data_IF_225884552079
#
_entry.id   IF_225884552079
#
_cell.length_a   1.000
_cell.length_b   1.000
_cell.length_c   1.000
_cell.angle_alpha   90.00
_cell.angle_beta   90.00
_cell.angle_gamma   90.00
#
_symmetry.space_group_name_H-M   'P 1'
#
loop_
_entity.id
_entity.type
_entity.pdbx_description
1 polymer ?
#
# COMPACT_ATOMS: atom_id res chain seq x y z
N UNK A 1 29.21 -4.25 -17.22
CA UNK A 1 30.09 -3.16 -17.71
C UNK A 1 31.45 -2.81 -17.21
N UNK A 2 31.84 -3.57 -15.72
CA UNK A 2 32.51 -3.63 -15.35
C UNK A 2 33.05 -2.19 -14.05
N UNK A 3 31.93 -1.36 -13.60
CA UNK A 3 32.11 -0.22 -13.42
C UNK A 3 31.42 -0.13 -11.98
N UNK A 4 31.82 0.01 -11.25
CA UNK A 4 31.17 -0.11 -9.98
C UNK A 4 29.63 1.21 -9.55
N UNK A 5 29.07 0.87 -9.28
CA UNK A 5 27.79 1.48 -8.84
C UNK A 5 27.21 1.75 -7.54
N UNK A 6 26.96 3.12 -6.90
CA UNK A 6 26.04 3.10 -5.64
C UNK A 6 24.77 3.23 -5.87
N UNK A 7 24.47 2.04 -5.12
CA UNK A 7 22.92 2.12 -5.41
C UNK A 7 22.23 2.62 -4.02
N UNK A 8 21.04 2.62 -3.50
CA UNK A 8 20.23 2.87 -2.41
C UNK A 8 19.32 1.89 -2.31
N UNK A 9 19.34 0.73 -0.91
CA UNK A 9 18.22 -0.25 -1.30
C UNK A 9 17.22 0.28 0.01
N UNK A 10 16.13 0.07 -0.69
CA UNK A 10 14.84 0.31 0.29
C UNK A 10 14.05 -0.53 1.13
N UNK A 11 13.62 -0.62 1.86
CA UNK A 11 12.71 -1.89 2.22
C UNK A 11 11.57 -0.92 2.98
N UNK A 12 10.38 -1.16 3.10
CA UNK A 12 9.07 -0.65 3.31
C UNK A 12 8.17 -1.83 3.72
N UNK A 13 7.77 -1.96 4.90
CA UNK A 13 6.34 -2.52 5.10
C UNK A 13 5.50 -1.69 5.46
N UNK A 14 4.09 -2.19 5.28
CA UNK A 14 2.86 -1.27 5.45
C UNK A 14 1.71 -2.18 6.17
N UNK A 15 1.22 -1.83 7.27
CA UNK A 15 0.04 -2.12 7.87
C UNK A 15 -1.48 -1.84 7.49
N UNK A 16 -2.40 -2.76 7.49
CA UNK A 16 -3.54 -2.25 6.40
C UNK A 16 -4.96 -2.85 6.86
N UNK A 17 -4.86 -3.01 8.43
CA UNK A 17 -5.66 -4.43 9.65
C UNK A 17 -7.16 -4.08 9.19
N UNK A 18 -7.50 -2.77 9.63
CA UNK A 18 -8.99 -2.22 9.91
C UNK A 18 -9.51 -2.19 8.09
N UNK A 19 -8.71 -1.73 7.06
CA UNK A 19 -9.69 -1.74 5.96
C UNK A 19 -9.90 -2.89 5.54
N UNK A 20 -9.04 -3.83 5.71
CA UNK A 20 -8.98 -5.11 5.23
C UNK A 20 -9.76 -6.08 5.93
N UNK A 21 -10.14 -5.59 6.95
CA UNK A 21 -11.24 -6.17 7.91
C UNK A 21 -12.47 -6.16 7.42
N UNK A 22 -12.80 -4.65 6.87
CA UNK A 22 -14.15 -4.14 6.48
C UNK A 22 -14.35 -4.64 5.29
N UNK A 23 -13.29 -4.14 4.12
CA UNK A 23 -13.31 -4.98 2.88
C UNK A 23 -11.59 -5.13 2.24
N UNK A 24 -11.88 -6.46 2.71
CA UNK A 24 -11.07 -7.67 2.44
C UNK A 24 -10.14 -7.30 1.02
N UNK A 25 -10.84 -7.24 0.12
CA UNK A 25 -10.36 -6.90 -1.46
C UNK A 25 -9.74 -5.96 -1.46
N UNK A 26 -10.41 -4.76 -1.88
CA UNK A 26 -9.62 -3.02 -1.40
C UNK A 26 -8.76 -2.91 -0.64
N UNK A 27 -8.89 -3.11 1.25
CA UNK A 27 -7.96 -2.90 1.68
C UNK A 27 -6.72 -3.89 1.79
N UNK A 28 -6.53 -5.08 1.26
CA UNK A 28 -5.19 -5.58 0.87
C UNK A 28 -4.82 -5.08 -0.15
N UNK A 29 -5.35 -4.91 -2.00
CA UNK A 29 -4.73 -4.09 -2.57
C UNK A 29 -4.57 -3.15 -2.28
N UNK A 30 -4.71 -1.93 -1.89
CA UNK A 30 -4.47 -0.74 -1.15
C UNK A 30 -3.00 -0.61 -0.07
N UNK A 31 -2.83 -1.96 0.55
CA UNK A 31 -1.96 -2.51 1.70
C UNK A 31 -0.64 -2.65 0.67
N UNK A 32 -0.61 -3.20 -0.53
CA UNK A 32 0.17 -3.40 -1.16
C UNK A 32 0.55 -2.05 -1.89
N UNK A 33 -0.18 -1.60 -2.98
CA UNK A 33 -0.39 -0.36 -3.13
C UNK A 33 0.48 1.13 -2.32
N UNK A 34 0.13 1.05 -0.76
CA UNK A 34 0.53 2.02 -0.19
C UNK A 34 2.43 1.31 -0.33
N UNK A 35 2.89 0.40 0.08
CA UNK A 35 3.94 -0.56 0.21
C UNK A 35 4.61 0.26 -1.02
N UNK A 36 4.21 0.21 -2.51
CA UNK A 36 4.64 0.26 -3.62
C UNK A 36 5.13 1.86 -3.49
N UNK A 37 4.19 3.24 -3.35
CA UNK A 37 4.10 4.61 -2.91
C UNK A 37 5.27 4.72 -2.46
N UNK A 38 5.35 4.51 -1.43
CA UNK A 38 6.29 4.84 -0.64
C UNK A 38 7.95 5.06 -0.99
N UNK A 39 8.27 3.62 -2.01
CA UNK A 39 9.85 3.66 -2.40
C UNK A 39 9.64 4.78 -3.37
N UNK A 40 8.43 4.89 -4.48
CA UNK A 40 8.33 5.67 -5.52
C UNK A 40 8.18 7.13 -4.86
N UNK A 41 8.43 7.21 -3.60
CA UNK A 41 8.16 8.81 -3.44
C UNK A 41 9.78 8.94 -2.87
N UNK A 42 10.70 7.54 -2.91
CA UNK A 42 11.62 7.84 -3.11
C UNK A 42 12.69 7.38 -4.52
N UNK A 43 12.42 8.21 -5.49
CA UNK A 43 13.01 7.42 -6.63
C UNK A 43 13.69 6.46 -7.14
N UNK A 44 12.70 5.46 -6.61
CA UNK A 44 13.08 4.16 -6.34
C UNK A 44 12.25 3.29 -7.49
N UNK A 45 12.63 2.24 -7.87
CA UNK A 45 11.52 0.94 -8.50
C UNK A 45 11.79 -0.41 -7.50
N UNK A 46 10.35 -0.50 -7.25
CA UNK A 46 9.95 -2.20 -6.29
C UNK A 46 10.25 -2.85 -7.20
N UNK A 47 11.13 -4.20 -6.91
CA UNK A 47 10.96 -5.42 -7.85
C UNK A 47 10.54 -6.23 -7.41
N UNK A 48 10.36 -6.44 -5.79
CA UNK A 48 9.85 -7.73 -5.42
C UNK A 48 8.67 -7.57 -4.10
N UNK A 49 7.43 -7.46 -3.79
CA UNK A 49 6.65 -8.02 -2.64
C UNK A 49 6.59 -8.74 -2.50
N UNK A 50 6.00 -8.91 -0.62
CA UNK A 50 6.31 -9.83 0.68
C UNK A 50 4.99 -9.58 1.09
N UNK A 51 4.42 -10.50 1.66
CA UNK A 51 2.74 -10.71 1.95
C UNK A 51 2.65 -11.70 3.45
N UNK A 52 2.99 -10.80 4.60
CA UNK A 52 2.49 -12.22 6.21
C UNK A 52 0.74 -11.35 6.62
N UNK A 53 0.63 -12.10 7.14
CA UNK A 53 -1.00 -12.03 7.44
C UNK A 53 -1.78 -13.01 9.06
N UNK A 54 -2.01 -12.20 9.49
CA UNK A 54 -3.09 -13.11 10.53
C UNK A 54 -4.46 -13.28 10.32
N UNK A 55 -4.91 -14.45 10.96
CA UNK A 55 -6.42 -14.77 10.40
C UNK A 55 -7.06 -15.74 11.40
N UNK A 56 -8.19 -15.42 12.06
CA UNK A 56 -8.58 -16.53 12.80
C UNK A 56 -8.46 -17.91 11.73
N UNK A 57 -9.09 -19.02 12.31
CA UNK A 57 -9.22 -20.34 11.33
C UNK A 57 -10.62 -20.25 10.27
N UNK A 58 -9.84 -20.65 9.32
CA UNK A 58 -11.04 -20.09 8.30
C UNK A 58 -11.99 -21.27 7.64
N UNK A 59 -12.00 -22.24 8.50
CA UNK A 59 -13.13 -23.59 8.90
C UNK A 59 -14.00 -23.14 9.85
N UNK A 60 -13.76 -22.33 10.15
CA UNK A 60 -15.04 -22.06 11.37
C UNK A 60 -16.24 -22.17 10.38
N UNK A 61 -17.58 -22.21 10.27
CA UNK A 61 -18.35 -21.70 10.34
C UNK A 61 -19.18 -20.85 10.03
N UNK A 62 -20.01 -20.55 9.32
CA UNK A 62 -20.36 -19.09 9.36
C UNK A 62 -21.60 -18.96 10.73
N UNK A 63 -22.37 -19.70 10.76
CA UNK A 63 -22.69 -19.50 12.20
C UNK A 63 -21.91 -18.89 13.43
N UNK A 64 -20.97 -19.20 13.23
CA UNK A 64 -20.08 -19.35 14.52
C UNK A 64 -19.56 -17.67 14.42
N UNK A 65 -19.42 -17.16 13.28
CA UNK A 65 -18.75 -15.63 13.00
C UNK A 65 -19.14 -14.29 14.40
N UNK A 66 -18.05 -13.93 14.25
CA UNK A 66 -18.63 -13.09 15.47
C UNK A 66 -19.64 -11.93 15.15
N UNK A 67 -20.61 -11.53 15.82
CA UNK A 67 -21.42 -10.09 14.77
C UNK A 67 -20.35 -8.98 14.53
N UNK A 68 -21.48 -8.58 13.89
CA UNK A 68 -20.60 -7.37 13.11
C UNK A 68 -19.26 -7.27 12.59
N UNK A 69 -19.03 -8.70 11.98
CA UNK A 69 -17.75 -9.34 11.56
C UNK A 69 -18.00 -9.68 10.12
N UNK A 70 -16.74 -9.85 8.99
CA UNK A 70 -16.86 -10.49 8.35
C UNK A 70 -16.80 -12.48 8.41
N UNK A 71 -17.22 -13.66 8.09
CA UNK A 71 -16.34 -14.70 8.09
C UNK A 71 -14.81 -14.91 7.89
N UNK A 72 -14.27 -15.66 8.66
CA UNK A 72 -13.10 -15.83 8.18
C UNK A 72 -12.29 -16.02 6.90
N UNK A 73 -13.12 -17.39 6.46
CA UNK A 73 -12.76 -17.53 4.88
C UNK A 73 -13.15 -16.67 3.96
N UNK A 74 -14.28 -15.72 4.17
CA UNK A 74 -14.43 -14.45 3.22
C UNK A 74 -13.12 -13.51 3.57
N UNK A 75 -12.65 -13.20 4.66
CA UNK A 75 -11.46 -12.36 4.70
C UNK A 75 -10.92 -12.49 4.44
N UNK A 76 -9.81 -13.97 4.52
CA UNK A 76 -8.81 -14.75 4.16
C UNK A 76 -8.81 -14.78 2.77
N UNK A 77 -9.64 -15.56 1.91
CA UNK A 77 -9.90 -15.52 0.59
C UNK A 77 -10.11 -14.12 -0.57
N UNK A 78 -10.72 -13.17 0.13
CA UNK A 78 -10.95 -11.71 -0.90
C UNK A 78 -9.22 -11.36 -0.48
N UNK A 79 -8.89 -11.19 0.76
CA UNK A 79 -7.71 -10.19 0.81
C UNK A 79 -6.73 -10.63 0.25
N UNK A 80 -6.56 -12.42 -0.22
CA UNK A 80 -5.54 -12.60 -0.90
C UNK A 80 -5.50 -12.49 -2.31
N UNK A 81 -7.27 -12.40 -3.19
CA UNK A 81 -7.61 -12.13 -3.87
C UNK A 81 -7.15 -10.16 -4.39
N UNK A 82 -7.56 -9.60 -3.43
CA UNK A 82 -7.51 -8.48 -3.67
C UNK A 82 -5.70 -7.74 -4.09
N UNK A 83 -4.84 -8.94 -3.09
CA UNK A 83 -3.34 -8.35 -2.61
C UNK A 83 -2.60 -8.57 -4.16
N UNK A 84 -3.19 -10.26 -4.88
CA UNK A 84 -2.84 -10.80 -5.91
C UNK A 84 -3.43 -10.40 -7.44
N UNK A 85 -4.72 -9.47 -7.33
CA UNK A 85 -4.97 -8.16 -8.20
C UNK A 85 -4.17 -7.02 -8.60
N UNK A 86 -3.90 -6.50 -7.34
CA UNK A 86 -3.13 -5.93 -7.33
C UNK A 86 -1.88 -5.77 -7.71
N UNK A 87 -1.18 -6.58 -7.96
CA UNK A 87 0.39 -7.51 -7.84
C UNK A 87 0.31 -7.53 -9.14
N UNK A 88 -0.55 -8.37 -9.70
CA UNK A 88 -0.93 -8.55 -11.16
C UNK A 88 -0.89 -7.37 -12.08
N UNK A 89 -1.61 -6.47 -11.97
CA UNK A 89 -1.85 -5.05 -12.30
C UNK A 89 -0.71 -4.25 -13.02
N UNK A 90 0.16 -4.36 -12.05
CA UNK A 90 1.05 -3.37 -11.70
C UNK A 90 2.62 -4.41 -11.85
N UNK A 91 2.38 -5.92 -12.16
CA UNK A 91 3.35 -6.44 -12.70
C UNK A 91 4.43 -6.88 -11.56
N UNK A 92 4.30 -6.84 -10.46
CA UNK A 92 5.02 -6.73 -8.94
C UNK A 92 5.12 -8.60 -8.25
N UNK A 93 5.95 -9.48 -8.73
CA UNK A 93 5.47 -10.69 -8.11
C UNK A 93 5.93 -10.66 -5.87
N UNK A 94 4.86 -11.60 -5.95
CA UNK A 94 5.16 -11.65 -3.88
C UNK A 94 5.67 -12.69 -4.03
N UNK A 95 7.10 -12.18 -4.08
CA UNK A 95 8.15 -13.59 -3.09
C UNK A 95 7.70 -15.03 -2.16
N UNK A 96 7.27 -13.99 -1.17
CA UNK A 96 7.56 -14.74 -0.63
C UNK A 96 5.25 -14.52 0.62
N UNK A 97 4.72 -15.33 0.58
CA UNK A 97 3.39 -15.39 1.84
C UNK A 97 3.66 -16.25 2.49
N UNK A 98 3.38 -15.52 3.93
CA UNK A 98 2.73 -16.37 5.14
C UNK A 98 1.93 -15.99 5.52
N UNK A 99 0.77 -16.89 6.19
CA UNK A 99 -0.90 -16.98 6.75
C UNK A 99 -0.56 -17.20 7.83
N UNK A 100 -0.89 -16.89 8.87
CA UNK A 100 -0.19 -17.28 10.45
C UNK A 100 -1.60 -17.23 10.92
N UNK A 101 -2.33 -18.42 11.39
CA UNK A 101 -3.89 -18.47 11.78
C UNK A 101 -3.62 -19.13 13.49
N UNK A 102 -4.15 -17.83 14.27
CA UNK A 102 -4.66 -18.08 15.62
C UNK A 102 -5.85 -17.32 16.01
N UNK A 103 -6.72 -17.94 16.92
CA UNK A 103 -7.69 -17.53 17.63
C UNK A 103 -7.36 -16.02 18.59
N UNK A 104 -6.89 -15.33 18.71
CA UNK A 104 -6.43 -14.21 18.81
C UNK A 104 -6.72 -13.22 17.61
N UNK A 105 -6.72 -13.64 16.46
CA UNK A 105 -7.11 -12.96 15.47
C UNK A 105 -8.54 -12.64 15.23
N UNK A 106 -9.74 -13.39 15.44
CA UNK A 106 -10.67 -13.60 15.53
C UNK A 106 -11.61 -12.24 15.57
N UNK A 107 -11.25 -11.50 16.17
CA UNK A 107 -11.98 -9.84 16.13
C UNK A 107 -10.96 -9.13 15.10
N UNK A 108 -9.92 -9.19 14.95
CA UNK A 108 -8.95 -8.16 14.12
C UNK A 108 -8.13 -9.33 13.24
N UNK A 109 -8.56 -9.08 12.11
CA UNK A 109 -6.97 -9.39 10.94
C UNK A 109 -5.97 -8.13 10.79
N UNK A 110 -4.47 -9.48 11.25
CA UNK A 110 -3.45 -8.48 10.66
C UNK A 110 -3.50 -8.80 9.11
N UNK A 111 -3.15 -7.54 8.52
CA UNK A 111 -2.38 -7.34 6.73
C UNK A 111 -1.42 -6.54 6.74
N UNK A 112 -0.23 -7.75 6.34
CA UNK A 112 0.75 -7.00 6.37
C UNK A 112 1.41 -7.05 5.15
N UNK A 113 1.82 -5.73 4.25
CA UNK A 113 2.66 -5.81 2.72
C UNK A 113 4.05 -5.71 3.28
N UNK A 114 5.00 -5.87 2.16
CA UNK A 114 6.41 -5.75 2.00
C UNK A 114 6.95 -5.29 0.67
N UNK A 115 7.83 -4.70 0.69
CA UNK A 115 8.57 -4.53 -0.49
C UNK A 115 10.15 -4.38 -0.39
N UNK A 116 10.33 -4.99 -1.53
CA UNK A 116 12.19 -4.30 -1.78
C UNK A 116 12.17 -3.62 -3.04
N UNK A 117 13.09 -2.23 -2.87
CA UNK A 117 12.72 -1.68 -3.81
C UNK A 117 14.78 -1.05 -3.94
N UNK A 118 15.04 -0.70 -5.11
CA UNK A 118 16.33 -0.02 -5.30
C UNK A 118 16.32 1.13 -6.64
N UNK A 119 17.46 1.95 -6.59
CA UNK A 119 17.78 3.01 -6.79
C UNK A 119 19.28 3.27 -7.47
N UNK A 120 19.57 4.06 -8.22
CA UNK A 120 21.00 4.07 -8.27
C UNK A 120 20.93 5.96 -7.53
N UNK A 121 22.41 5.63 -6.60
CA UNK A 121 22.16 6.97 -5.46
C UNK A 121 22.30 8.18 -6.63
N UNK A 122 22.55 8.51 -7.44
CA UNK A 122 22.37 9.86 -7.89
C UNK A 122 21.46 10.06 -8.99
N UNK A 123 20.22 9.59 -9.01
CA UNK A 123 19.09 9.50 -9.03
C UNK A 123 18.29 9.98 -8.13
N UNK A 124 18.81 10.17 -6.96
CA UNK A 124 17.94 10.54 -5.72
C UNK A 124 17.97 12.23 -5.24
N UNK A 125 18.15 13.24 -5.71
CA UNK A 125 18.11 14.25 -4.64
C UNK A 125 17.38 14.83 -3.53
N UNK A 126 17.80 15.38 -2.50
CA UNK A 126 17.12 15.75 -1.31
C UNK A 126 17.53 17.24 -0.97
N UNK A 127 17.04 17.90 -1.98
CA UNK A 127 17.32 19.75 -1.70
C UNK A 127 15.75 19.97 -1.43
N UNK A 128 16.22 21.14 -0.26
CA UNK A 128 14.87 22.25 0.23
C UNK A 128 14.34 22.86 -1.10
N UNK A 129 12.89 22.82 -1.51
CA UNK A 129 12.64 23.45 -2.44
C UNK A 129 12.27 25.00 -1.63
N UNK A 130 12.54 25.69 -3.51
CA UNK A 130 12.67 27.27 -3.22
C UNK A 130 12.30 27.73 -3.71
N UNK A 131 11.25 29.33 -3.55
CA UNK A 131 10.51 29.98 -4.55
C UNK A 131 10.98 30.25 -6.01
N UNK A 132 9.82 29.83 -7.05
CA UNK A 132 10.08 29.57 -8.27
C UNK A 132 10.22 27.89 -8.96
N UNK A 133 10.56 27.51 -7.82
CA UNK A 133 10.32 25.31 -7.88
C UNK A 133 8.49 25.24 -8.46
N UNK A 134 8.47 24.27 -9.35
CA UNK A 134 7.32 23.57 -9.57
C UNK A 134 6.61 22.61 -8.81
N UNK A 135 5.42 22.68 -8.09
CA UNK A 135 4.84 21.79 -7.28
C UNK A 135 3.81 20.90 -8.56
N UNK A 136 4.46 19.81 -8.77
CA UNK A 136 3.16 18.37 -9.42
C UNK A 136 2.68 17.76 -8.89
N UNK A 137 1.91 17.49 -9.10
CA UNK A 137 0.37 16.26 -8.89
C UNK A 137 0.67 15.52 -9.49
N UNK A 138 1.46 14.05 -9.36
CA UNK A 138 1.59 13.46 -10.52
C UNK A 138 0.85 11.89 -10.36
N UNK A 139 -0.44 11.27 -10.78
CA UNK A 139 -1.05 10.11 -10.23
C UNK A 139 -2.49 10.47 -10.55
N UNK A 140 -3.03 9.48 -10.09
CA UNK A 140 -4.59 8.92 -10.52
C UNK A 140 -5.21 10.67 -9.54
N UNK A 141 -6.92 10.00 -9.80
CA UNK A 141 -7.19 10.94 -8.67
C UNK A 141 -7.58 10.29 -7.26
N UNK A 142 -7.27 11.18 -6.69
CA UNK A 142 -7.54 10.45 -5.08
C UNK A 142 -9.11 10.77 -4.52
N UNK A 143 -9.57 10.23 -3.64
CA UNK A 143 -10.66 10.22 -2.70
C UNK A 143 -10.39 11.36 -1.54
N UNK A 144 -11.54 11.86 -1.09
CA UNK A 144 -11.20 13.17 -0.09
C UNK A 144 -10.93 12.14 1.38
N UNK A 145 -10.50 10.96 1.25
CA UNK A 145 -9.75 10.35 2.19
C UNK A 145 -8.45 10.66 2.45
N UNK A 146 -7.88 11.19 1.73
CA UNK A 146 -6.00 11.76 1.78
C UNK A 146 -6.04 12.71 3.11
N UNK A 147 -7.14 13.63 3.62
CA UNK A 147 -6.71 14.58 4.81
C UNK A 147 -7.21 13.69 5.67
N UNK A 148 -7.68 13.41 5.80
CA UNK A 148 -8.06 12.18 6.94
C UNK A 148 -7.78 11.57 7.90
N UNK A 149 -6.62 11.10 6.80
CA UNK A 149 -5.23 9.85 7.17
C UNK A 149 -5.32 9.45 7.92
N UNK A 150 -4.70 8.46 8.51
CA UNK A 150 -4.95 7.38 9.51
C UNK A 150 -5.54 7.57 10.27
N UNK A 151 -6.55 8.12 10.28
CA UNK A 151 -7.80 8.18 11.56
C UNK A 151 -8.56 7.29 11.67
N UNK A 152 -9.60 7.04 10.49
CA UNK A 152 -10.10 6.09 9.89
C UNK A 152 -9.70 4.57 10.30
N UNK A 153 -7.99 4.18 10.07
CA UNK A 153 -7.96 3.49 10.39
C UNK A 153 -7.99 2.80 12.04
N UNK A 154 -7.42 3.69 13.27
CA UNK A 154 -7.63 3.66 14.34
C UNK A 154 -8.62 3.56 14.81
N UNK A 155 -10.24 3.87 14.41
CA UNK A 155 -11.86 3.39 15.10
C UNK A 155 -11.72 2.22 15.01
N UNK A 156 -12.90 1.90 16.37
CA UNK A 156 -13.69 0.40 15.96
C UNK A 156 -15.12 1.17 15.02
N UNK A 157 -15.15 0.19 13.84
CA UNK A 157 -15.92 0.45 12.98
C UNK A 157 -17.32 -0.52 13.55
N UNK A 158 -18.02 -0.20 12.93
CA UNK A 158 -19.96 -0.37 13.26
C UNK A 158 -19.99 -0.77 11.66
N UNK A 159 -21.73 -0.88 11.98
CA UNK A 159 -22.47 -0.99 10.47
C UNK A 159 -22.54 0.45 9.95
N UNK A 160 -22.41 1.50 10.58
CA UNK A 160 -22.65 3.19 10.04
C UNK A 160 -21.42 3.10 9.47
N UNK A 161 -20.23 2.93 10.45
CA UNK A 161 -19.15 3.43 9.87
C UNK A 161 -18.69 2.85 8.27
N UNK A 162 -19.43 2.09 7.60
CA UNK A 162 -19.04 1.45 6.32
C UNK A 162 -19.50 2.80 5.13
N UNK A 163 -20.46 2.95 5.65
CA UNK A 163 -21.06 4.48 4.89
C UNK A 163 -20.29 5.65 4.66
N UNK A 164 -19.57 5.68 6.13
CA UNK A 164 -18.85 6.93 6.18
C UNK A 164 -17.16 6.51 5.73
N UNK A 165 -16.80 5.55 6.18
CA UNK A 165 -15.18 4.87 6.19
C UNK A 165 -14.97 4.55 4.71
N UNK A 166 -16.24 3.94 3.79
CA UNK A 166 -15.97 3.44 2.57
C UNK A 166 -15.73 4.23 1.66
N UNK A 167 -15.69 5.71 1.64
CA UNK A 167 -15.16 6.73 1.18
C UNK A 167 -13.87 7.07 1.72
N UNK A 168 -13.07 6.84 2.76
CA UNK A 168 -11.94 7.12 3.10
C UNK A 168 -10.76 5.70 3.09
N UNK A 169 -11.62 4.63 2.54
CA UNK A 169 -10.68 3.70 1.57
C UNK A 169 -10.27 4.22 1.14
N UNK A 170 -8.25 4.17 1.03
CA UNK A 170 -7.41 4.76 -0.13
C UNK A 170 -7.91 3.76 -1.75
N UNK A 171 -8.01 3.66 -2.47
CA UNK A 171 -8.70 3.08 -3.74
C UNK A 171 -6.82 3.45 -4.51
N UNK A 172 -5.98 2.58 -4.32
CA UNK A 172 -4.89 1.97 -5.44
C UNK A 172 -5.46 2.20 -6.77
N UNK A 173 -4.52 2.94 -7.72
CA UNK A 173 -4.68 2.72 -8.97
C UNK A 173 -3.35 1.75 -9.78
N UNK A 174 -3.90 0.35 -9.57
CA UNK A 174 -2.32 -0.12 -9.97
C UNK A 174 -1.56 0.29 -11.40
N UNK A 175 -2.69 0.22 -12.68
CA UNK A 175 -2.05 0.47 -13.52
C UNK A 175 -1.34 2.00 -14.22
N UNK A 176 -2.30 2.97 -12.91
CA UNK A 176 -1.72 4.37 -12.55
C UNK A 176 -0.26 4.36 -12.41
N UNK A 177 0.06 3.53 -10.93
CA UNK A 177 1.22 3.02 -10.10
C UNK A 177 2.00 2.74 -11.22
N UNK A 178 1.51 1.36 -11.55
CA UNK A 178 2.77 0.73 -12.86
C UNK A 178 3.63 1.97 -13.59
N UNK A 179 2.84 2.84 -14.22
CA UNK A 179 3.46 4.38 -15.00
C UNK A 179 4.30 4.92 -14.18
N UNK A 180 4.08 5.44 -12.76
CA UNK A 180 4.42 6.14 -12.36
C UNK A 180 6.47 5.05 -11.87
N UNK A 181 5.91 3.50 -11.53
CA UNK A 181 6.82 2.57 -11.03
C UNK A 181 7.95 2.83 -12.14
N UNK A 182 7.57 2.94 -13.68
CA UNK A 182 8.14 2.71 -14.89
C UNK A 182 8.84 4.29 -15.05
N UNK A 183 8.41 5.93 -14.37
CA UNK A 183 8.75 6.85 -14.60
C UNK A 183 10.06 7.01 -13.57
N UNK A 184 9.41 6.71 -12.63
CA UNK A 184 10.92 6.89 -11.54
C UNK A 184 12.23 5.45 -11.78
N UNK A 185 12.20 4.95 -12.60
CA UNK A 185 13.12 4.12 -13.28
C UNK A 185 13.78 4.95 -13.88
N UNK A 186 13.38 5.87 -14.42
CA UNK A 186 14.21 6.45 -15.40
C UNK A 186 15.07 7.79 -14.77
N UNK A 187 16.42 8.14 -14.88
CA UNK A 187 17.16 8.50 -14.53
C UNK A 187 17.31 10.02 -14.27
N UNK A 188 17.05 10.28 -16.14
CA UNK A 188 17.16 11.85 -16.57
C UNK A 188 15.21 12.47 -16.12
N UNK A 189 14.56 11.88 -15.96
CA UNK A 189 13.25 12.36 -14.70
C UNK A 189 13.97 12.24 -13.57
N UNK A 190 14.03 11.60 -12.98
CA UNK A 190 14.82 11.46 -11.25
C UNK A 190 15.61 12.36 -10.89
N UNK A 191 16.47 12.77 -11.51
CA UNK A 191 17.29 13.69 -11.61
C UNK A 191 17.01 15.35 -11.36
N UNK A 192 15.59 15.54 -11.80
CA UNK A 192 14.70 16.65 -11.85
C UNK A 192 14.18 17.46 -10.80
N UNK A 193 13.95 16.28 -9.94
CA UNK A 193 12.83 15.86 -8.87
C UNK A 193 13.65 16.43 -7.79
N UNK A 194 13.83 17.80 -6.82
CA UNK A 194 14.31 18.01 -5.84
C UNK A 194 13.86 17.48 -4.63
N UNK A 195 12.27 17.17 -4.31
CA UNK A 195 11.70 16.48 -3.65
C UNK A 195 10.56 15.72 -3.65
N UNK A 196 10.06 14.29 -3.57
CA UNK A 196 9.06 13.60 -3.87
C UNK A 196 8.97 13.16 -2.61
N UNK A 197 7.16 13.03 -2.18
CA UNK A 197 6.22 12.38 -1.23
C UNK A 197 5.16 12.09 -2.01
N UNK A 198 4.78 11.06 -1.07
CA UNK A 198 3.43 10.04 -1.22
C UNK A 198 2.30 11.16 -0.41
N UNK A 199 0.99 11.34 -1.16
CA UNK A 199 -0.04 12.61 -0.21
C UNK A 199 -1.24 11.27 -0.42
N UNK A 200 -0.69 9.63 0.01
CA UNK A 200 -1.68 9.10 0.74
C UNK A 200 -2.44 9.66 2.03
N UNK A 201 -1.73 9.32 3.22
CA UNK A 201 -2.30 9.76 4.43
C UNK A 201 -2.16 11.18 4.25
N UNK A 202 -2.67 12.02 4.76
CA UNK A 202 -2.51 13.72 4.94
C UNK A 202 -2.86 14.51 3.71
N UNK A 203 -3.67 13.38 2.50
CA UNK A 203 -3.21 13.99 1.68
C UNK A 203 -2.39 14.94 0.85
N UNK A 204 -3.30 16.62 -0.04
CA UNK A 204 -2.17 16.99 -0.92
C UNK A 204 -1.25 17.84 0.17
N UNK A 205 -1.52 18.10 1.22
CA UNK A 205 -1.20 19.09 2.43
C UNK A 205 0.20 18.92 2.82
N UNK A 206 0.70 16.95 2.84
CA UNK A 206 2.02 16.59 3.15
C UNK A 206 3.15 16.82 2.52
#
# INVERSE_FOLDING_TARGET
>A
NGHDEDWLFLFKNETHNHPTEIEPFGGAATCIGGCIRDPLSGRSYVYQAMRVTGAADPTVPVSETLEGKLPQRKLVTTAAAGYSSYGNQIGLATGQVDEIYHPGYVAKRMEVGAVVAATPADHVRRETPAPGDKVILLGGRTGRDGIGGATGASKAHNVESLELDGAEVQKGNAPVERKLQRLFRRGDACRLIKRCNDFGAGGVSV
#
